data_IF_606150189692
#
_entry.id   IF_606150189692
#
_cell.length_a   1.000
_cell.length_b   1.000
_cell.length_c   1.000
_cell.angle_alpha   90.00
_cell.angle_beta   90.00
_cell.angle_gamma   90.00
#
_symmetry.space_group_name_H-M   'P 1'
#
loop_
_entity.id
_entity.type
_entity.pdbx_description
1 polymer ?
#
# COMPACT_ATOMS: atom_id res chain seq x y z
N UNK A 1 11.54 34.09 40.34
CA UNK A 1 11.35 32.64 40.20
C UNK A 1 9.73 33.00 39.17
N UNK A 2 10.23 33.70 38.21
CA UNK A 2 9.24 33.53 36.47
C UNK A 2 9.69 33.67 35.42
N UNK A 3 9.56 32.68 34.68
CA UNK A 3 9.67 32.85 33.25
C UNK A 3 9.63 31.43 32.44
N UNK A 4 8.34 30.64 32.45
CA UNK A 4 8.43 29.26 31.88
C UNK A 4 6.99 28.93 31.57
N UNK A 5 6.50 29.97 30.90
CA UNK A 5 5.40 30.04 30.17
C UNK A 5 4.88 30.77 28.86
N UNK A 6 6.04 31.02 28.06
CA UNK A 6 6.14 31.02 26.55
C UNK A 6 5.42 29.16 26.18
N UNK A 7 4.42 28.70 26.41
CA UNK A 7 3.82 27.31 26.02
C UNK A 7 3.24 27.68 24.44
N UNK A 8 4.04 27.67 23.27
CA UNK A 8 3.71 27.31 22.21
C UNK A 8 2.23 27.48 21.92
N UNK A 9 1.81 28.66 21.11
CA UNK A 9 0.95 29.02 20.84
C UNK A 9 0.61 28.99 19.56
N UNK A 10 0.22 27.44 19.24
CA UNK A 10 0.27 26.60 18.25
C UNK A 10 -1.05 27.72 17.54
N UNK A 11 -0.63 28.15 16.04
CA UNK A 11 -2.02 29.61 15.79
C UNK A 11 -2.71 27.92 14.99
N UNK A 12 -3.90 28.44 15.43
CA UNK A 12 -5.49 26.99 14.38
C UNK A 12 -5.20 27.95 13.20
N UNK A 13 -4.71 26.98 12.45
CA UNK A 13 -5.30 27.16 10.79
C UNK A 13 -6.69 27.58 10.47
N UNK A 14 -7.15 28.54 10.55
CA UNK A 14 -8.69 29.19 10.06
C UNK A 14 -9.81 27.89 9.15
N UNK A 15 -8.51 27.74 8.26
CA UNK A 15 -9.60 26.61 6.95
C UNK A 15 -8.60 25.97 6.70
N UNK A 16 -8.91 24.96 6.90
CA UNK A 16 -8.17 23.66 5.89
C UNK A 16 -8.97 23.71 4.20
N UNK A 17 -8.21 24.00 3.27
CA UNK A 17 -8.88 24.00 2.09
C UNK A 17 -8.49 22.56 1.38
N UNK A 18 -9.63 21.90 1.10
CA UNK A 18 -9.20 20.72 0.43
C UNK A 18 -9.19 21.41 -1.02
N UNK A 19 -7.38 20.85 -1.70
CA UNK A 19 -7.25 21.10 -2.71
C UNK A 19 -7.67 20.31 -4.17
N UNK A 20 -7.32 19.13 -3.25
CA UNK A 20 -7.61 18.06 -4.43
C UNK A 20 -8.08 17.00 -3.53
N UNK A 21 -9.22 15.84 -4.02
CA UNK A 21 -9.55 14.66 -3.64
C UNK A 21 -9.10 13.85 -4.75
N UNK A 22 -8.19 13.29 -4.26
CA UNK A 22 -7.08 11.89 -4.91
C UNK A 22 -7.87 10.76 -4.14
N UNK A 23 -8.41 9.90 -4.71
CA UNK A 23 -9.23 8.50 -4.02
C UNK A 23 -8.14 7.57 -3.48
N UNK A 24 -7.90 7.44 -2.69
CA UNK A 24 -6.85 6.31 -1.72
C UNK A 24 -7.28 5.26 -1.61
N UNK A 25 -8.19 4.72 -2.53
CA UNK A 25 -9.03 3.30 -2.97
C UNK A 25 -9.51 3.80 -4.86
N UNK A 26 -9.05 2.71 -5.13
CA UNK A 26 -9.81 2.59 -6.92
C UNK A 26 -11.20 2.16 -6.35
N UNK A 27 -12.37 2.72 -6.56
CA UNK A 27 -13.63 2.15 -6.37
C UNK A 27 -13.48 0.63 -7.79
N UNK A 28 -13.91 -0.52 -7.32
CA UNK A 28 -14.20 -1.40 -7.89
C UNK A 28 -15.36 -1.55 -8.64
N UNK A 29 -15.37 -1.02 -9.84
CA UNK A 29 -16.35 -0.96 -10.37
C UNK A 29 -17.51 -1.91 -10.61
N UNK A 30 -18.80 -2.18 -10.41
CA UNK A 30 -19.99 -3.30 -9.62
C UNK A 30 -20.04 -3.65 -11.48
N UNK A 31 -20.02 -4.81 -11.74
CA UNK A 31 -20.13 -5.77 -12.80
C UNK A 31 -21.45 -5.54 -13.22
N UNK A 32 -21.68 -5.11 -14.00
CA UNK A 32 -23.58 -5.12 -14.79
C UNK A 32 -23.79 -6.42 -15.64
N UNK A 33 -22.99 -7.13 -16.03
CA UNK A 33 -23.36 -8.27 -16.87
C UNK A 33 -22.80 -9.88 -16.30
N UNK A 34 -23.32 -10.82 -16.53
CA UNK A 34 -22.51 -12.38 -16.13
C UNK A 34 -21.09 -12.55 -16.22
N UNK A 35 -20.83 -12.02 -17.62
CA UNK A 35 -18.84 -12.11 -17.47
C UNK A 35 -18.17 -11.52 -16.64
N UNK A 36 -19.07 -10.19 -16.41
CA UNK A 36 -18.10 -9.20 -15.38
C UNK A 36 -18.10 -9.90 -14.03
N UNK A 37 -19.23 -10.61 -13.88
CA UNK A 37 -19.28 -11.31 -12.25
C UNK A 37 -18.19 -12.05 -12.08
N UNK A 38 -18.53 -13.59 -13.28
CA UNK A 38 -17.54 -14.18 -13.44
C UNK A 38 -16.16 -13.88 -13.47
N UNK A 39 -15.32 -12.82 -14.24
CA UNK A 39 -14.40 -12.06 -13.82
C UNK A 39 -14.00 -11.72 -12.79
N UNK A 40 -14.96 -10.88 -11.95
CA UNK A 40 -14.76 -10.97 -10.45
C UNK A 40 -14.37 -11.82 -9.51
N UNK A 41 -15.09 -13.38 -9.53
CA UNK A 41 -15.05 -14.32 -8.85
C UNK A 41 -14.04 -14.69 -9.45
N UNK A 42 -13.20 -15.10 -10.47
CA UNK A 42 -11.89 -15.55 -10.54
C UNK A 42 -10.77 -15.00 -9.75
N UNK A 43 -10.85 -13.13 -10.09
CA UNK A 43 -10.16 -12.78 -9.55
C UNK A 43 -9.92 -12.69 -7.85
N UNK A 44 -11.54 -12.67 -7.33
CA UNK A 44 -11.21 -13.16 -5.87
C UNK A 44 -10.42 -13.91 -5.06
N UNK A 45 -10.93 -15.24 -5.74
CA UNK A 45 -10.41 -16.38 -5.85
C UNK A 45 -9.08 -16.59 -6.04
N UNK A 46 -8.54 -15.92 -7.04
CA UNK A 46 -6.79 -15.99 -7.30
C UNK A 46 -6.44 -14.98 -6.37
N UNK A 47 -6.57 -13.55 -5.68
CA UNK A 47 -6.47 -13.09 -4.48
C UNK A 47 -6.24 -13.97 -3.19
N UNK A 48 -7.24 -14.61 -3.12
CA UNK A 48 -7.16 -15.76 -1.73
C UNK A 48 -6.40 -16.99 -1.48
N UNK A 49 -6.28 -17.31 -2.92
CA UNK A 49 -5.44 -18.40 -3.14
C UNK A 49 -3.74 -17.52 -2.93
N UNK A 50 -3.43 -16.54 -3.51
CA UNK A 50 -2.48 -15.89 -3.44
C UNK A 50 -1.77 -15.50 -2.22
N UNK A 51 -2.86 -14.83 -1.27
CA UNK A 51 -2.96 -14.98 0.25
C UNK A 51 -2.30 -16.23 0.79
N UNK A 52 -3.22 -17.08 0.57
CA UNK A 52 -2.79 -18.44 0.88
C UNK A 52 -1.54 -19.17 0.89
N UNK A 53 -0.82 -18.95 -0.35
CA UNK A 53 0.58 -19.28 -0.60
C UNK A 53 1.21 -18.86 -0.18
N UNK A 54 1.09 -17.43 0.15
CA UNK A 54 2.29 -16.35 0.47
C UNK A 54 2.99 -15.58 -0.28
N UNK A 55 2.43 -15.59 -1.88
CA UNK A 55 2.70 -15.18 -2.94
C UNK A 55 2.30 -13.84 -3.19
N UNK A 56 3.46 -12.81 -3.13
CA UNK A 56 3.20 -11.80 -3.36
C UNK A 56 3.46 -11.24 -4.89
N UNK A 57 2.31 -10.31 -5.46
CA UNK A 57 1.95 -9.93 -6.43
C UNK A 57 3.05 -8.63 -6.91
N UNK A 58 3.66 -8.69 -7.82
CA UNK A 58 4.51 -7.64 -8.56
C UNK A 58 3.77 -6.22 -8.44
N UNK A 59 2.57 -6.41 -9.42
CA UNK A 59 1.61 -5.71 -9.90
C UNK A 59 0.95 -4.87 -9.07
N UNK A 60 0.34 -5.82 -7.89
CA UNK A 60 0.17 -5.45 -6.64
C UNK A 60 0.96 -3.91 -5.93
N UNK A 61 2.27 -5.18 -5.73
CA UNK A 61 3.52 -4.12 -5.43
C UNK A 61 3.52 -2.58 -5.86
N UNK A 62 3.83 -2.59 -6.87
CA UNK A 62 3.72 -1.27 -8.19
C UNK A 62 2.41 -0.05 -7.82
N UNK A 63 1.43 -0.53 -8.13
CA UNK A 63 0.21 -0.17 -7.42
C UNK A 63 0.21 0.55 -6.12
N UNK A 64 0.48 0.12 -5.33
CA UNK A 64 0.92 0.42 -3.64
C UNK A 64 1.57 1.49 -3.41
N UNK A 65 2.92 1.40 -4.08
CA UNK A 65 3.79 2.09 -4.33
C UNK A 65 3.23 3.41 -4.76
N UNK A 66 2.72 3.15 -5.99
CA UNK A 66 2.37 4.61 -7.01
C UNK A 66 1.33 5.10 -5.90
N UNK A 67 0.58 4.41 -5.57
CA UNK A 67 -0.82 5.38 -4.74
C UNK A 67 -0.18 6.19 -3.15
N UNK A 68 1.10 5.41 -2.20
CA UNK A 68 1.14 5.71 -1.52
C UNK A 68 2.50 6.23 -0.88
N UNK A 69 3.69 6.13 -1.87
CA UNK A 69 4.71 6.15 -2.35
C UNK A 69 5.19 7.17 -3.55
N UNK A 70 4.52 8.48 -4.07
CA UNK A 70 4.33 8.37 -5.72
C UNK A 70 5.76 9.42 -5.57
N UNK A 71 6.93 9.52 -4.54
CA UNK A 71 7.72 10.21 -4.11
C UNK A 71 8.90 9.26 -4.66
N UNK A 72 8.86 7.80 -4.35
CA UNK A 72 9.73 6.91 -4.79
C UNK A 72 9.62 5.77 -5.91
N UNK A 73 10.42 5.66 -6.23
CA UNK A 73 10.66 4.28 -7.33
C UNK A 73 10.34 3.29 -7.42
N UNK A 74 9.50 2.45 -7.48
CA UNK A 74 9.19 1.12 -7.60
C UNK A 74 10.14 0.34 -7.71
N UNK A 75 10.50 -0.71 -6.84
CA UNK A 75 11.92 -1.64 -6.90
C UNK A 75 11.59 -2.72 -8.43
N UNK A 76 12.72 -3.03 -8.70
CA UNK A 76 12.48 -3.56 -9.92
C UNK A 76 12.29 -5.12 -9.89
N UNK A 77 11.42 -6.03 -10.87
CA UNK A 77 10.55 -7.37 -10.96
C UNK A 77 11.30 -8.23 -10.26
N UNK A 78 13.01 -8.12 -10.67
CA UNK A 78 13.77 -9.45 -9.97
C UNK A 78 14.71 -8.98 -8.56
N UNK A 79 14.15 -7.99 -8.01
CA UNK A 79 14.53 -7.33 -6.37
C UNK A 79 13.70 -7.52 -5.72
N UNK A 80 11.83 -7.27 -6.58
CA UNK A 80 11.08 -8.25 -5.76
C UNK A 80 10.94 -9.58 -5.65
N UNK A 81 11.87 -10.30 -6.70
CA UNK A 81 11.45 -11.23 -6.15
C UNK A 81 12.37 -11.99 -5.02
N UNK A 82 13.58 -11.22 -5.51
CA UNK A 82 14.52 -11.76 -4.53
C UNK A 82 14.22 -11.25 -2.93
N UNK A 83 13.62 -10.43 -3.04
CA UNK A 83 13.16 -9.81 -1.34
C UNK A 83 11.95 -10.94 -0.94
N UNK A 84 11.05 -11.43 -1.75
CA UNK A 84 9.95 -12.30 -1.43
C UNK A 84 10.50 -13.62 -1.09
N UNK A 85 11.83 -14.55 -1.73
CA UNK A 85 12.45 -15.50 -1.34
C UNK A 85 13.30 -14.92 -0.14
N UNK A 86 14.30 -14.02 0.51
CA UNK A 86 14.72 -13.66 1.14
C UNK A 86 13.50 -13.64 2.44
N UNK A 87 12.55 -13.05 2.48
CA UNK A 87 11.55 -13.03 3.53
C UNK A 87 10.47 -14.59 3.47
N UNK A 88 10.86 -15.60 3.06
CA UNK A 88 10.32 -16.55 3.19
C UNK A 88 11.51 -17.48 3.87
N UNK A 89 12.90 -17.50 3.08
CA UNK A 89 13.89 -18.32 3.82
C UNK A 89 14.40 -17.23 4.54
N UNK A 90 14.66 -16.38 5.74
CA UNK A 90 15.84 -15.73 5.89
C UNK A 90 17.12 -16.31 5.83
N UNK A 91 18.23 -16.57 5.72
CA UNK A 91 19.35 -16.42 6.19
C UNK A 91 19.98 -15.80 6.89
N UNK A 92 19.33 -14.24 7.87
CA UNK A 92 19.51 -13.75 8.58
C UNK A 92 18.36 -13.33 9.64
N UNK A 93 18.47 -14.34 10.97
CA UNK A 93 16.97 -13.21 11.39
C UNK A 93 16.44 -12.31 11.64
N UNK A 94 15.49 -11.82 11.35
CA UNK A 94 14.74 -10.23 11.72
C UNK A 94 14.20 -9.77 10.71
N UNK A 95 14.11 -9.79 9.69
CA UNK A 95 13.75 -9.29 8.50
C UNK A 95 11.91 -9.33 8.53
N UNK A 96 11.49 -9.18 9.47
CA UNK A 96 9.46 -9.21 9.35
C UNK A 96 9.48 -8.71 8.23
N UNK A 97 8.24 -9.08 7.33
CA UNK A 97 7.58 -9.13 6.45
C UNK A 97 6.80 -7.46 6.02
N UNK A 98 7.87 -6.46 6.10
CA UNK A 98 7.36 -5.09 6.37
C UNK A 98 7.28 -4.82 4.99
N UNK A 99 6.06 -3.77 4.44
CA UNK A 99 5.94 -2.74 3.07
C UNK A 99 7.81 -2.40 3.18
N UNK A 100 8.13 -2.29 1.73
CA UNK A 100 9.49 -1.62 1.94
C UNK A 100 9.92 -0.16 1.94
N UNK A 101 8.37 0.27 2.38
CA UNK A 101 8.23 1.61 3.22
C UNK A 101 9.43 1.97 4.15
#
# INVERSE_FOLDING_TARGET
MSDSRALFKTSRPAALHIIRCQPLFIVQTKPHNVTGWLKLAIKRTAQSFRLMVGVQDYQNYVRHMLVRHPEMTPMTEREFHRRCLEARFPSEGGKMGKCPC
#
